data_IF_555935920547
#
_entry.id   IF_555935920547
#
_cell.length_a   1.000
_cell.length_b   1.000
_cell.length_c   1.000
_cell.angle_alpha   90.00
_cell.angle_beta   90.00
_cell.angle_gamma   90.00
#
_symmetry.space_group_name_H-M   'P 1'
#
loop_
_entity.id
_entity.type
_entity.pdbx_description
1 polymer ?
#
# COMPACT_ATOMS: atom_id res chain seq x y z
N UNK A 1 10.82 -11.50 -12.03
CA UNK A 1 10.69 -11.31 -10.20
C UNK A 1 10.59 -9.86 -10.14
N UNK A 2 12.08 -9.20 -10.39
CA UNK A 2 12.46 -7.96 -9.92
C UNK A 2 11.47 -7.18 -10.40
N UNK A 3 10.91 -7.15 -11.53
CA UNK A 3 9.74 -6.40 -12.62
C UNK A 3 8.40 -6.55 -12.29
N UNK A 4 7.97 -7.90 -11.54
CA UNK A 4 6.86 -7.61 -11.06
C UNK A 4 6.93 -6.76 -9.66
N UNK A 5 7.94 -7.55 -8.91
CA UNK A 5 7.90 -5.74 -7.64
C UNK A 5 7.98 -4.64 -8.13
N UNK A 6 8.26 -4.32 -8.79
CA UNK A 6 8.24 -2.56 -9.16
C UNK A 6 7.21 -2.57 -9.69
N UNK A 7 6.77 -3.07 -10.92
CA UNK A 7 5.65 -2.53 -11.61
C UNK A 7 3.82 -3.12 -10.34
N UNK A 8 4.06 -3.94 -9.28
CA UNK A 8 3.35 -3.99 -8.13
C UNK A 8 3.30 -2.64 -7.36
N UNK A 9 4.49 -2.16 -7.00
CA UNK A 9 4.98 -0.79 -6.00
C UNK A 9 4.63 0.32 -6.68
N UNK A 10 4.79 0.67 -8.31
CA UNK A 10 4.06 1.67 -9.00
C UNK A 10 2.79 1.97 -8.83
N UNK A 11 2.35 0.45 -9.35
CA UNK A 11 0.79 0.29 -9.63
C UNK A 11 0.28 0.95 -8.01
N UNK A 12 0.68 0.21 -7.08
CA UNK A 12 -0.10 0.57 -5.15
C UNK A 12 0.16 2.56 -4.92
N UNK A 13 1.67 2.87 -5.39
CA UNK A 13 1.46 4.25 -5.40
C UNK A 13 0.34 4.77 -6.24
N UNK A 14 -0.03 4.52 -7.42
CA UNK A 14 -0.54 5.65 -8.18
C UNK A 14 -2.59 5.32 -7.80
N UNK A 15 -2.34 3.82 -7.73
CA UNK A 15 -4.05 3.82 -6.93
C UNK A 15 -4.04 5.07 -5.70
N UNK A 16 -3.05 4.64 -4.90
CA UNK A 16 -3.17 5.94 -3.34
C UNK A 16 -3.58 6.89 -3.65
N UNK A 17 -2.76 7.40 -4.63
CA UNK A 17 -2.41 9.01 -5.13
C UNK A 17 -3.62 9.34 -5.91
N UNK A 18 -4.27 8.41 -6.59
CA UNK A 18 -5.52 8.72 -7.15
C UNK A 18 -7.55 8.53 -6.14
N UNK A 19 -6.78 7.65 -5.09
CA UNK A 19 -7.49 8.15 -4.02
C UNK A 19 -7.03 8.99 -2.55
N UNK A 20 -6.12 9.53 -2.98
CA UNK A 20 -6.17 10.57 -2.12
C UNK A 20 -7.14 12.01 -2.53
N UNK A 21 -6.40 11.88 -3.95
CA UNK A 21 -7.36 13.06 -4.55
C UNK A 21 -8.42 12.86 -4.47
N UNK A 22 -9.28 11.91 -4.01
CA UNK A 22 -10.91 11.63 -4.24
C UNK A 22 -11.18 11.97 -2.69
N UNK A 23 -10.59 12.15 -1.86
CA UNK A 23 -10.54 12.32 -0.37
C UNK A 23 -9.94 13.80 0.15
N UNK A 24 -9.84 14.60 -1.33
CA UNK A 24 -9.26 16.10 -1.58
C UNK A 24 -7.93 16.37 -0.54
N UNK A 25 -7.02 15.50 -0.52
CA UNK A 25 -5.87 15.12 -0.24
C UNK A 25 -5.15 15.71 -1.58
N UNK A 26 -4.96 17.27 -1.95
CA UNK A 26 -4.36 17.71 -3.25
C UNK A 26 -3.25 18.57 -2.98
N UNK A 27 -2.69 18.56 -1.85
CA UNK A 27 -1.47 19.80 -2.09
C UNK A 27 -0.12 18.92 -2.40
N UNK A 28 0.44 19.33 -3.36
CA UNK A 28 1.67 18.31 -4.06
C UNK A 28 2.74 18.16 -2.72
N UNK A 29 3.13 18.73 -1.31
CA UNK A 29 3.66 17.89 -0.65
C UNK A 29 3.26 16.98 0.11
N UNK A 30 1.86 16.90 0.13
CA UNK A 30 0.81 15.83 0.67
C UNK A 30 0.64 14.83 0.10
N UNK A 31 1.15 14.66 -1.37
CA UNK A 31 1.17 13.80 -2.22
C UNK A 31 2.76 13.13 -2.08
N UNK A 32 3.26 13.90 -2.33
CA UNK A 32 4.82 13.13 -2.48
C UNK A 32 5.17 12.92 -0.63
N UNK A 33 4.44 13.23 0.43
CA UNK A 33 4.85 12.33 1.28
C UNK A 33 3.89 11.25 1.34
N UNK A 34 2.71 10.99 0.71
CA UNK A 34 2.09 9.54 0.70
C UNK A 34 2.94 9.19 -0.26
N UNK A 35 3.54 9.09 -1.13
CA UNK A 35 4.35 8.40 -2.09
C UNK A 35 5.45 7.87 -1.44
N UNK A 36 6.09 8.94 -0.82
CA UNK A 36 7.29 8.30 0.21
C UNK A 36 7.14 7.20 1.22
N UNK A 37 5.64 7.25 1.71
CA UNK A 37 5.24 6.43 2.89
C UNK A 37 5.42 5.20 2.47
N UNK A 38 4.13 5.35 1.25
CA UNK A 38 4.17 4.14 0.45
C UNK A 38 5.18 3.13 0.10
N UNK A 39 6.05 3.77 -0.83
CA UNK A 39 7.24 3.32 -0.95
C UNK A 39 7.94 2.68 -0.03
N UNK A 40 7.98 2.91 0.93
CA UNK A 40 8.98 2.38 2.04
C UNK A 40 8.05 1.27 2.44
N UNK A 41 6.49 1.36 2.95
CA UNK A 41 5.74 0.29 3.56
C UNK A 41 5.92 -0.60 2.77
N UNK A 42 5.65 -0.43 1.37
CA UNK A 42 5.97 -1.44 0.49
C UNK A 42 7.30 -2.24 -0.12
N UNK A 43 8.20 -1.46 0.47
CA UNK A 43 10.07 -2.35 0.63
C UNK A 43 9.63 -2.86 1.60
N UNK A 44 9.15 -2.52 2.92
CA UNK A 44 9.73 -3.39 4.29
C UNK A 44 8.36 -4.59 3.72
N UNK A 45 7.29 -4.17 3.02
CA UNK A 45 6.47 -5.78 3.34
C UNK A 45 6.95 -6.26 2.00
N UNK A 46 8.00 -6.08 1.38
CA UNK A 46 8.57 -7.19 0.31
C UNK A 46 9.58 -7.85 0.79
N UNK A 47 10.12 -7.27 1.64
CA UNK A 47 11.73 -7.58 2.27
C UNK A 47 10.99 -8.73 3.48
N UNK A 48 10.02 -8.19 4.27
CA UNK A 48 9.57 -9.38 4.77
C UNK A 48 8.83 -10.59 4.72
N UNK A 49 8.01 -10.39 3.82
CA UNK A 49 7.71 -11.70 2.60
C UNK A 49 8.79 -12.48 2.54
N UNK A 50 10.05 -11.74 1.73
CA UNK A 50 11.42 -12.30 1.01
C UNK A 50 11.47 -13.39 2.54
N UNK A 51 11.50 -12.76 3.62
CA UNK A 51 12.36 -13.49 4.90
C UNK A 51 11.66 -14.34 5.28
N UNK A 52 10.29 -14.16 5.22
CA UNK A 52 9.46 -15.46 5.72
C UNK A 52 9.65 -16.68 4.60
N UNK A 53 9.39 -16.69 3.20
CA UNK A 53 9.75 -17.18 2.43
C UNK A 53 11.12 -17.93 2.04
N UNK A 54 12.47 -17.37 2.85
CA UNK A 54 13.36 -18.12 3.18
C UNK A 54 13.54 -19.18 4.49
N UNK A 55 12.55 -18.57 5.37
CA UNK A 55 12.24 -19.40 6.61
C UNK A 55 11.49 -20.55 6.70
N UNK A 56 10.54 -20.55 5.56
CA UNK A 56 9.52 -21.05 5.85
C UNK A 56 9.43 -22.56 4.34
N UNK A 57 10.56 -22.54 3.79
CA UNK A 57 10.73 -23.57 2.48
C UNK A 57 9.33 -23.37 1.68
N UNK A 58 8.15 -23.20 2.20
CA UNK A 58 6.44 -22.83 1.76
C UNK A 58 6.56 -21.22 1.56
N UNK A 59 5.70 -21.05 0.71
CA UNK A 59 4.69 -20.19 0.27
C UNK A 59 3.91 -19.21 1.95
N UNK A 60 4.52 -18.09 1.74
CA UNK A 60 3.45 -17.53 3.53
C UNK A 60 1.98 -18.09 3.13
N UNK A 61 1.18 -18.52 3.73
CA UNK A 61 -0.06 -18.68 4.01
C UNK A 61 -0.92 -17.88 3.38
N UNK A 62 -2.23 -17.21 3.27
CA UNK A 62 -2.77 -16.31 2.81
C UNK A 62 -3.18 -15.30 4.19
N UNK A 63 -3.21 -16.13 5.22
CA UNK A 63 -3.48 -15.72 6.44
C UNK A 63 -2.44 -14.72 7.22
N UNK A 64 -0.80 -15.34 7.05
CA UNK A 64 0.55 -14.71 7.42
C UNK A 64 0.13 -13.20 6.11
N UNK A 65 -0.11 -13.19 5.07
CA UNK A 65 -0.02 -11.98 3.84
C UNK A 65 -1.04 -10.98 4.52
N UNK A 66 -2.56 -11.64 4.64
CA UNK A 66 -3.20 -10.45 5.37
C UNK A 66 -2.86 -9.96 6.52
N UNK A 67 -2.05 -10.74 7.45
CA UNK A 67 -1.75 -10.08 8.45
C UNK A 67 -0.52 -9.28 8.45
N UNK A 68 0.05 -9.33 7.59
CA UNK A 68 1.44 -8.35 7.41
C UNK A 68 0.87 -6.88 6.49
N UNK A 69 -0.62 -6.92 5.52
CA UNK A 69 -1.45 -6.21 4.66
C UNK A 69 -1.55 -5.22 5.64
N UNK A 70 -2.55 -5.49 7.02
CA UNK A 70 -3.26 -5.54 8.23
C UNK A 70 -1.92 -4.14 8.92
N UNK A 71 -1.18 -5.36 9.17
CA UNK A 71 0.40 -4.07 9.49
C UNK A 71 0.58 -3.03 8.76
N UNK A 72 0.68 -2.92 7.38
CA UNK A 72 0.94 -2.50 6.72
C UNK A 72 0.22 -1.15 6.81
N UNK A 73 -1.21 -1.34 6.69
CA UNK A 73 -2.70 -0.49 7.03
C UNK A 73 -2.16 0.33 8.34
N UNK A 74 -1.99 0.11 9.06
CA UNK A 74 -2.12 0.56 11.13
C UNK A 74 -0.79 1.50 10.83
N UNK A 75 0.29 1.30 10.37
CA UNK A 75 1.48 2.52 10.00
C UNK A 75 1.13 2.71 9.43
N UNK A 76 0.47 3.00 8.03
CA UNK A 76 -0.06 4.10 7.22
C UNK A 76 -0.96 5.07 8.04
N UNK A 77 -1.76 4.25 8.46
CA UNK A 77 -2.63 5.07 9.08
C UNK A 77 -2.31 5.91 10.13
N UNK A 78 -1.71 5.32 11.16
CA UNK A 78 -0.67 6.40 12.33
C UNK A 78 -0.11 7.44 11.88
N UNK A 79 0.78 6.80 10.47
CA UNK A 79 1.65 8.23 9.73
C UNK A 79 0.76 9.48 9.34
N UNK A 80 -0.11 8.43 8.45
CA UNK A 80 -0.95 9.79 8.36
C UNK A 80 -1.71 10.50 8.99
N UNK A 81 -1.98 9.81 9.94
CA UNK A 81 -2.93 10.63 11.11
C UNK A 81 -1.75 12.06 11.53
N UNK A 82 -0.71 11.24 11.97
CA UNK A 82 0.12 12.25 12.54
C UNK A 82 1.26 13.21 11.98
N UNK A 83 1.47 13.21 10.70
CA UNK A 83 2.18 13.90 9.92
C UNK A 83 2.06 14.67 8.73
N UNK A 84 1.03 13.93 8.35
CA UNK A 84 0.04 14.41 7.07
C UNK A 84 -0.07 15.72 6.94
N UNK A 85 -0.90 16.40 7.86
CA UNK A 85 -1.21 17.75 7.93
C UNK A 85 0.05 18.81 8.30
N UNK A 86 1.64 17.89 8.45
CA UNK A 86 2.84 18.75 8.64
C UNK A 86 3.22 19.24 7.04
N UNK A 87 2.21 18.96 5.86
CA UNK A 87 2.64 19.37 4.34
C UNK A 87 1.43 19.68 4.06
N UNK A 88 0.51 20.63 4.67
CA UNK A 88 -0.55 21.02 4.15
C UNK A 88 -1.46 22.44 5.34
N UNK A 89 -1.63 23.49 4.46
CA UNK A 89 -2.17 24.86 5.08
C UNK A 89 -3.48 24.53 5.33
N UNK A 90 -3.90 23.38 4.52
CA UNK A 90 -5.49 23.35 5.26
C UNK A 90 -5.23 21.55 5.72
N UNK A 91 -5.42 21.89 7.24
CA UNK A 91 -5.44 20.70 7.91
C UNK A 91 -6.83 19.64 7.86
N UNK A 92 -6.41 18.50 7.55
CA UNK A 92 -7.36 17.23 7.60
C UNK A 92 -7.95 16.93 8.90
N UNK A 93 -9.03 16.53 9.29
CA UNK A 93 -9.46 15.34 10.87
C UNK A 93 -8.38 14.43 10.75
N UNK A 94 -7.75 14.16 12.16
CA UNK A 94 -7.44 12.80 11.57
C UNK A 94 -7.68 11.71 10.94
N UNK A 95 -9.56 11.14 11.68
CA UNK A 95 -10.08 10.25 11.17
C UNK A 95 -10.43 10.28 10.09
N UNK A 96 -10.54 11.44 9.04
CA UNK A 96 -10.03 11.57 7.45
C UNK A 96 -9.07 10.77 6.66
N UNK A 97 -7.62 11.13 7.90
CA UNK A 97 -6.54 10.75 7.37
C UNK A 97 -6.72 9.18 7.53
N UNK A 98 -7.35 8.23 8.57
CA UNK A 98 -7.48 7.06 8.82
C UNK A 98 -8.44 6.09 7.74
N UNK A 99 -9.27 7.03 7.71
CA UNK A 99 -10.08 6.57 6.63
C UNK A 99 -9.68 6.47 5.46
N UNK A 100 -9.08 7.66 4.74
CA UNK A 100 -7.97 7.36 3.72
C UNK A 100 -7.39 6.24 3.66
N UNK A 101 -5.83 6.08 4.74
CA UNK A 101 -5.37 5.16 4.43
C UNK A 101 -6.10 3.69 4.40
N UNK A 102 -7.35 3.22 5.35
CA UNK A 102 -8.15 2.18 5.48
C UNK A 102 -8.89 1.68 3.65
N UNK A 103 -9.06 3.17 2.90
CA UNK A 103 -9.94 2.68 1.64
C UNK A 103 -8.80 2.68 0.41
N UNK A 104 -7.44 3.18 0.85
CA UNK A 104 -6.44 2.94 0.23
C UNK A 104 -5.83 1.80 -0.44
N UNK A 105 -5.54 1.49 1.00
CA UNK A 105 -4.81 0.07 1.48
C UNK A 105 -5.93 -1.21 0.78
N UNK A 106 -7.61 -0.91 1.31
CA UNK A 106 -8.46 -2.27 0.58
C UNK A 106 -8.66 -1.94 -1.26
N UNK A 107 -8.25 -0.98 -1.47
CA UNK A 107 -8.55 -0.90 -3.13
C UNK A 107 -6.97 -1.32 -3.97
N UNK A 108 -6.43 -1.43 -3.08
CA UNK A 108 -4.45 -1.58 -3.55
C UNK A 108 -4.43 -2.66 -3.35
N UNK A 109 -5.41 -3.49 -2.25
CA UNK A 109 -5.18 -4.94 -1.98
C UNK A 109 -5.93 -5.83 -3.33
N UNK A 110 -7.41 -5.74 -3.11
CA UNK A 110 -7.80 -5.81 -4.57
C UNK A 110 -7.43 -5.78 -5.87
N UNK A 111 -7.28 -4.87 -6.02
CA UNK A 111 -6.51 -4.40 -7.26
C UNK A 111 -4.80 -5.41 -7.80
N UNK A 112 -4.24 -5.69 -6.59
CA UNK A 112 -3.51 -6.99 -6.65
C UNK A 112 -3.90 -7.98 -6.57
N UNK A 113 -5.02 -8.57 -6.16
CA UNK A 113 -5.77 -9.71 -6.16
C UNK A 113 -6.17 -10.22 -7.44
N UNK A 114 -6.75 -9.04 -8.23
CA UNK A 114 -7.18 -8.76 -9.57
C UNK A 114 -6.28 -9.10 -10.38
N UNK A 115 -5.16 -8.26 -10.48
CA UNK A 115 -3.99 -8.23 -11.36
C UNK A 115 -3.37 -10.27 -11.50
N UNK A 116 -3.79 -10.86 -10.00
CA UNK A 116 -3.58 -12.30 -10.06
C UNK A 116 -3.58 -12.77 -10.92
N UNK A 117 -5.11 -13.09 -10.37
CA UNK A 117 -6.33 -13.55 -11.23
C UNK A 117 -5.76 -13.42 -12.82
N UNK A 118 -6.08 -12.33 -13.29
CA UNK A 118 -6.02 -12.03 -14.69
C UNK A 118 -4.38 -12.94 -15.03
N UNK A 119 -3.33 -12.38 -14.60
CA UNK A 119 -2.32 -13.53 -14.48
C UNK A 119 -2.14 -14.90 -15.20
N UNK A 120 -2.89 -15.54 -13.97
CA UNK A 120 -3.20 -16.72 -14.40
C UNK A 120 -4.19 -17.55 -15.20
N UNK A 121 -4.82 -16.25 -15.83
CA UNK A 121 -6.02 -16.86 -16.59
C UNK A 121 -5.19 -16.99 -17.77
N UNK A 122 -4.26 -15.45 -18.61
CA UNK A 122 -3.85 -15.58 -19.60
C UNK A 122 -2.13 -16.53 -19.47
N UNK A 123 -1.39 -17.08 -18.50
CA UNK A 123 -0.75 -17.78 -18.05
C UNK A 123 -0.87 -19.02 -17.44
N UNK A 124 -1.31 -19.95 -18.04
CA UNK A 124 -2.09 -20.97 -17.04
C UNK A 124 -1.22 -22.31 -17.01
N UNK A 125 0.64 -22.02 -17.79
CA UNK A 125 1.48 -22.81 -17.07
C UNK A 125 2.98 -22.12 -16.84
#
# INVERSE_FOLDING_TARGET
MITEVAVRIILTILIELGIAKLFFIRERDQLVFIAKVNLGTQIILNAVLLCIRFIEVLWPSYNVYLLIELGVFLIEAVVYAKYLNRFSDKPIKCWHAVIYAFVANMVTFFAGQILVIIFWLFNPY
#
